data_IF_273103278816
#
_entry.id   IF_273103278816
#
_cell.length_a   1.000
_cell.length_b   1.000
_cell.length_c   1.000
_cell.angle_alpha   90.00
_cell.angle_beta   90.00
_cell.angle_gamma   90.00
#
_symmetry.space_group_name_H-M   'P 1'
#
loop_
_entity.id
_entity.type
_entity.pdbx_description
1 polymer ?
#
# COMPACT_ATOMS: atom_id res chain seq x y z
N UNK A 1 6.48 -0.40 6.68
CA UNK A 1 5.94 -1.09 5.05
C UNK A 1 7.27 -0.79 4.63
N UNK A 2 7.25 -1.69 3.69
CA UNK A 2 8.99 -1.93 2.95
C UNK A 2 8.60 -1.68 1.70
N UNK A 3 9.31 -1.56 0.79
CA UNK A 3 9.48 -1.75 -0.72
C UNK A 3 10.53 -2.77 -1.26
N UNK A 4 10.63 -3.37 -2.27
CA UNK A 4 11.46 -4.32 -3.08
C UNK A 4 11.33 -4.38 -3.86
N UNK A 5 12.62 -4.88 -5.12
CA UNK A 5 12.23 -4.84 -6.63
C UNK A 5 13.34 -6.20 -6.20
N UNK A 6 11.86 -7.21 -6.94
CA UNK A 6 12.22 -8.88 -6.88
C UNK A 6 11.59 -9.36 -8.81
N UNK A 7 12.92 -9.62 -9.19
CA UNK A 7 12.52 -10.35 -10.66
C UNK A 7 11.87 -8.85 -11.36
N UNK A 8 12.78 -7.90 -11.29
CA UNK A 8 12.35 -6.84 -12.25
C UNK A 8 10.96 -5.99 -11.96
N UNK A 9 9.83 -6.72 -10.59
CA UNK A 9 8.81 -6.11 -10.59
C UNK A 9 9.19 -5.38 -9.31
N UNK A 10 8.66 -4.38 -9.12
CA UNK A 10 8.34 -3.02 -7.66
C UNK A 10 7.26 -3.90 -6.33
N UNK A 11 7.77 -3.83 -5.96
CA UNK A 11 6.97 -4.74 -4.55
C UNK A 11 6.81 -3.84 -3.52
N UNK A 12 5.41 -3.51 -2.80
CA UNK A 12 5.63 -2.95 -1.29
C UNK A 12 5.16 -3.86 -0.47
N UNK A 13 6.12 -4.60 0.38
CA UNK A 13 5.49 -5.39 1.44
C UNK A 13 5.01 -4.72 2.66
N UNK A 14 4.10 -5.76 4.05
CA UNK A 14 3.85 -4.71 5.03
C UNK A 14 3.75 -6.65 5.33
N UNK A 15 5.01 -6.28 6.89
CA UNK A 15 4.67 -7.09 7.50
C UNK A 15 3.94 -7.65 8.62
N UNK A 16 3.18 -8.83 8.62
CA UNK A 16 1.82 -7.91 9.95
C UNK A 16 2.49 -9.40 10.73
N UNK A 17 2.56 -8.97 12.09
CA UNK A 17 2.44 -10.16 13.44
C UNK A 17 2.91 -9.25 14.16
N UNK A 18 3.44 -8.35 14.22
CA UNK A 18 3.97 -7.30 15.09
C UNK A 18 2.92 -7.42 17.19
N UNK A 19 3.61 -7.96 17.70
CA UNK A 19 2.66 -7.91 19.06
C UNK A 19 1.59 -7.26 19.40
N UNK A 20 1.48 -5.73 18.82
CA UNK A 20 0.16 -4.98 18.90
C UNK A 20 -0.65 -4.94 17.72
N UNK A 21 -0.44 -5.62 16.72
CA UNK A 21 -0.61 -5.94 15.41
C UNK A 21 -1.70 -6.89 15.32
N UNK A 22 -3.02 -5.66 15.12
CA UNK A 22 -4.55 -6.79 15.52
C UNK A 22 -4.95 -6.30 13.62
N UNK A 23 -6.25 -7.44 13.29
CA UNK A 23 -6.96 -7.33 12.33
C UNK A 23 -7.25 -5.89 11.85
N UNK A 24 -7.58 -5.03 12.79
CA UNK A 24 -8.11 -3.73 12.48
C UNK A 24 -7.05 -3.04 11.96
N UNK A 25 -5.47 -2.85 12.48
CA UNK A 25 -4.81 -2.17 11.81
C UNK A 25 -4.19 -2.38 10.62
N UNK A 26 -4.37 -4.14 10.17
CA UNK A 26 -4.35 -4.57 8.53
C UNK A 26 -5.59 -4.24 8.10
N UNK A 27 -6.83 -4.24 8.32
CA UNK A 27 -7.64 -3.24 7.36
C UNK A 27 -7.53 -2.02 7.08
N UNK A 28 -7.44 -0.77 8.45
CA UNK A 28 -6.96 0.37 8.26
C UNK A 28 -5.59 0.94 6.76
N UNK A 29 -4.46 -0.21 7.49
CA UNK A 29 -3.19 0.19 6.28
C UNK A 29 -3.83 -0.07 5.27
N UNK A 30 -4.87 -1.18 4.90
CA UNK A 30 -5.32 -1.64 3.40
C UNK A 30 -6.35 -0.26 3.00
N UNK A 31 -6.80 0.37 3.75
CA UNK A 31 -7.76 1.52 2.89
C UNK A 31 -6.58 2.48 2.81
N UNK A 32 -5.65 3.00 3.88
CA UNK A 32 -4.95 3.75 3.10
C UNK A 32 -3.90 3.54 1.58
N UNK A 33 -4.14 2.23 1.21
CA UNK A 33 -3.45 1.97 0.31
C UNK A 33 -3.96 2.08 -1.16
N UNK A 34 -5.49 1.91 -0.97
CA UNK A 34 -5.98 1.86 -1.82
C UNK A 34 -6.86 3.45 -1.77
N UNK A 35 -6.89 4.22 -1.07
CA UNK A 35 -6.86 5.46 -1.15
C UNK A 35 -5.66 6.59 -1.84
N UNK A 36 -4.72 6.27 -1.37
CA UNK A 36 -3.39 6.63 -2.47
C UNK A 36 -3.48 5.95 -3.78
N UNK A 37 -3.47 4.37 -3.99
CA UNK A 37 -3.87 3.93 -5.34
C UNK A 37 -5.00 4.96 -6.27
N UNK A 38 -6.27 5.34 -5.89
CA UNK A 38 -7.24 5.75 -6.08
C UNK A 38 -6.69 7.45 -6.44
N UNK A 39 -6.01 7.82 -5.84
CA UNK A 39 -5.48 9.57 -5.82
C UNK A 39 -4.93 9.47 -7.16
N UNK A 40 -3.52 8.29 -7.51
CA UNK A 40 -2.77 7.93 -8.29
C UNK A 40 -3.33 7.96 -10.07
N UNK A 41 -4.32 7.23 -9.67
CA UNK A 41 -5.33 7.23 -10.77
C UNK A 41 -5.87 8.62 -11.01
N UNK A 42 -6.32 9.35 -10.45
CA UNK A 42 -7.07 10.53 -10.65
C UNK A 42 -5.88 11.61 -11.01
N UNK A 43 -4.89 11.59 -10.46
CA UNK A 43 -3.79 12.48 -11.27
C UNK A 43 -3.50 12.13 -12.22
N UNK A 44 -3.27 10.97 -12.92
CA UNK A 44 -2.87 10.07 -14.19
C UNK A 44 -4.01 10.86 -15.21
N UNK A 45 -5.49 10.92 -14.37
CA UNK A 45 -6.12 11.56 -15.54
C UNK A 45 -6.12 13.17 -15.98
N UNK A 46 -5.85 13.71 -14.65
CA UNK A 46 -5.67 15.08 -14.70
C UNK A 46 -5.09 15.66 -14.94
N UNK A 47 -3.80 15.26 -15.50
CA UNK A 47 -2.68 15.18 -15.82
C UNK A 47 -2.49 15.11 -17.36
N UNK A 48 -3.30 15.09 -17.96
CA UNK A 48 -3.70 15.13 -19.46
C UNK A 48 -4.77 16.25 -19.95
#
# INVERSE_FOLDING_TARGET
MTHAVAGGIYMLRLAVGATLTEARHVAEAWKVVREQADAMDVEGIVGC
#
